data_IF_104987996899
#
_entry.id   IF_104987996899
#
_cell.length_a   1.000
_cell.length_b   1.000
_cell.length_c   1.000
_cell.angle_alpha   90.00
_cell.angle_beta   90.00
_cell.angle_gamma   90.00
#
_symmetry.space_group_name_H-M   'P 1'
#
loop_
_entity.id
_entity.type
_entity.pdbx_description
1 polymer ?
#
# COMPACT_ATOMS: atom_id res chain seq x y z
N UNK A 1 -5.90 94.68 -32.53
CA UNK A 1 -6.06 93.45 -32.53
C UNK A 1 -5.09 92.17 -32.49
N UNK A 2 -5.29 91.77 -31.01
CA UNK A 2 -4.01 90.61 -30.39
C UNK A 2 -4.80 89.26 -31.31
N UNK A 3 -3.60 88.95 -31.93
CA UNK A 3 -4.08 87.41 -32.92
C UNK A 3 -3.69 86.32 -31.65
N UNK A 4 -4.41 85.79 -30.79
CA UNK A 4 -4.87 85.08 -29.91
C UNK A 4 -4.11 83.85 -30.51
N UNK A 5 -2.67 83.36 -30.09
CA UNK A 5 -1.87 82.40 -30.93
C UNK A 5 -2.34 81.16 -30.22
N UNK A 6 -3.41 80.54 -30.65
CA UNK A 6 -4.69 79.24 -30.47
C UNK A 6 -3.53 78.16 -30.49
N UNK A 7 -2.34 78.34 -31.28
CA UNK A 7 -1.90 77.10 -31.50
C UNK A 7 -0.50 76.93 -30.28
N UNK A 8 -0.31 78.07 -29.67
CA UNK A 8 0.44 77.63 -28.21
C UNK A 8 -0.04 77.20 -27.16
N UNK A 9 -1.63 77.03 -27.12
CA UNK A 9 -2.52 76.87 -26.54
C UNK A 9 -3.11 74.74 -26.75
N UNK A 10 -2.44 74.79 -27.84
CA UNK A 10 -2.57 73.40 -27.57
C UNK A 10 -1.17 72.22 -26.97
N UNK A 11 -1.79 72.13 -25.52
CA UNK A 11 -1.11 71.29 -24.28
C UNK A 11 -0.75 69.90 -25.60
N UNK A 12 0.61 69.62 -25.26
CA UNK A 12 1.64 68.15 -25.80
C UNK A 12 0.52 67.37 -25.13
N UNK A 13 0.08 66.79 -26.42
CA UNK A 13 -0.33 64.95 -25.93
C UNK A 13 0.81 64.03 -25.14
N UNK A 14 0.08 64.34 -23.77
CA UNK A 14 0.78 63.08 -23.45
C UNK A 14 0.45 61.69 -23.34
N UNK A 15 1.28 61.08 -24.64
CA UNK A 15 1.09 59.54 -24.56
C UNK A 15 1.17 58.92 -23.08
N UNK A 16 0.84 58.40 -22.05
CA UNK A 16 0.89 57.87 -21.44
C UNK A 16 1.92 56.63 -21.53
N UNK A 17 2.98 56.48 -21.11
CA UNK A 17 4.32 55.03 -20.99
C UNK A 17 3.44 54.48 -21.41
N UNK A 18 3.95 53.46 -22.23
CA UNK A 18 3.06 51.96 -22.33
C UNK A 18 3.44 51.25 -20.84
N UNK A 19 2.49 51.22 -19.99
CA UNK A 19 2.14 50.61 -19.01
C UNK A 19 2.66 49.02 -19.20
N UNK A 20 3.75 49.03 -18.69
CA UNK A 20 4.73 47.64 -18.74
C UNK A 20 3.12 46.59 -18.79
N UNK A 21 3.11 45.66 -19.97
CA UNK A 21 1.94 45.40 -19.67
C UNK A 21 1.70 43.85 -19.18
N UNK A 22 3.29 43.75 -18.37
CA UNK A 22 3.59 42.30 -17.95
C UNK A 22 4.18 42.85 -15.63
N UNK A 23 3.40 43.96 -14.88
CA UNK A 23 3.61 43.76 -13.51
C UNK A 23 2.21 44.24 -13.11
N UNK A 24 1.55 43.82 -11.81
CA UNK A 24 2.34 42.41 -11.29
C UNK A 24 1.85 41.66 -12.03
N UNK A 25 2.31 39.96 -11.92
CA UNK A 25 1.40 38.77 -12.35
C UNK A 25 0.83 39.05 -10.95
N UNK A 26 -0.91 38.67 -10.75
CA UNK A 26 -1.27 39.21 -10.16
C UNK A 26 -1.32 37.98 -9.12
N UNK A 27 -1.52 38.35 -7.57
CA UNK A 27 -1.13 37.81 -6.47
C UNK A 27 -1.40 35.87 -6.43
N UNK A 28 -2.62 36.10 -7.42
CA UNK A 28 -3.47 34.35 -7.57
C UNK A 28 -2.62 33.79 -8.63
N UNK A 29 -1.70 33.98 -9.13
CA UNK A 29 -0.50 33.57 -9.96
C UNK A 29 0.46 32.72 -8.84
N UNK A 30 0.64 33.16 -7.74
CA UNK A 30 1.86 32.59 -6.70
C UNK A 30 0.85 31.62 -6.09
N UNK A 31 -0.71 32.83 -5.60
CA UNK A 31 -1.46 31.37 -4.86
C UNK A 31 -1.29 30.29 -5.77
N UNK A 32 -1.85 30.09 -7.07
CA UNK A 32 -1.58 28.77 -8.22
C UNK A 32 -0.48 28.05 -7.68
N UNK A 33 0.74 28.83 -7.78
CA UNK A 33 1.80 28.01 -7.82
C UNK A 33 2.05 27.31 -6.69
N UNK A 34 1.75 28.23 -5.36
CA UNK A 34 1.78 27.52 -3.80
C UNK A 34 0.77 25.95 -3.87
N UNK A 35 -0.63 25.90 -4.31
CA UNK A 35 -1.10 25.41 -5.01
C UNK A 35 -0.86 23.87 -5.36
N UNK A 36 -0.25 23.98 -7.07
CA UNK A 36 0.57 23.15 -7.64
C UNK A 36 1.55 22.30 -6.78
N UNK A 37 2.68 23.32 -6.09
CA UNK A 37 3.57 22.94 -5.44
C UNK A 37 3.10 21.70 -4.29
N UNK A 38 2.08 22.28 -3.88
CA UNK A 38 1.20 21.42 -2.65
C UNK A 38 1.14 20.13 -2.87
N UNK A 39 0.09 19.95 -4.10
CA UNK A 39 -0.07 19.11 -4.80
C UNK A 39 0.88 18.21 -5.35
N UNK A 40 2.03 18.33 -5.79
CA UNK A 40 3.56 17.90 -5.95
C UNK A 40 3.38 17.34 -4.83
N UNK A 41 3.80 17.74 -3.51
CA UNK A 41 4.45 17.15 -2.68
C UNK A 41 3.20 16.39 -1.48
N UNK A 42 2.23 16.95 -1.95
CA UNK A 42 1.03 15.29 -1.24
C UNK A 42 1.12 14.32 -2.25
N UNK A 43 1.25 14.47 -3.38
CA UNK A 43 1.15 13.19 -4.83
C UNK A 43 2.57 12.07 -4.14
N UNK A 44 3.90 13.12 -4.18
CA UNK A 44 5.37 12.14 -3.97
C UNK A 44 5.12 11.38 -2.26
N UNK A 45 4.80 12.54 -1.55
CA UNK A 45 4.56 11.49 -0.44
C UNK A 45 3.56 10.42 -0.36
N UNK A 46 2.32 11.08 -0.27
CA UNK A 46 1.42 10.11 -0.86
C UNK A 46 2.14 8.61 -1.89
N UNK A 47 2.42 8.89 -2.88
CA UNK A 47 3.44 7.45 -3.84
C UNK A 47 4.41 6.90 -2.86
N UNK A 48 5.86 7.51 -2.24
CA UNK A 48 6.41 6.92 -1.49
C UNK A 48 5.43 6.39 0.19
N UNK A 49 5.04 6.51 0.42
CA UNK A 49 4.36 5.98 1.54
C UNK A 49 3.69 4.48 0.97
N UNK A 50 2.69 4.71 -0.34
CA UNK A 50 2.57 3.36 -0.40
C UNK A 50 3.66 2.99 -1.39
N UNK A 51 4.32 2.95 -1.23
CA UNK A 51 5.74 2.32 -2.05
C UNK A 51 6.19 1.45 -0.70
N UNK A 52 6.54 2.37 0.54
CA UNK A 52 6.79 2.14 1.56
C UNK A 52 6.30 0.09 2.15
N UNK A 53 4.78 0.94 2.08
CA UNK A 53 3.62 -0.31 2.44
C UNK A 53 4.06 -1.46 1.72
N UNK A 54 3.40 -1.15 0.35
CA UNK A 54 3.72 -2.07 -0.79
C UNK A 54 5.25 -3.19 -0.58
N UNK A 55 6.51 -2.57 -0.62
CA UNK A 55 7.10 -3.01 -0.48
C UNK A 55 7.64 -3.92 1.11
N UNK A 56 6.87 -3.58 2.34
CA UNK A 56 6.77 -4.45 2.95
C UNK A 56 6.20 -5.40 2.98
N UNK A 57 5.00 -5.45 2.85
CA UNK A 57 4.27 -6.13 2.51
C UNK A 57 4.71 -7.84 1.43
N UNK A 58 5.62 -7.43 0.22
CA UNK A 58 5.84 -8.33 -0.66
C UNK A 58 7.54 -8.74 0.04
N UNK A 59 8.18 -8.11 1.12
CA UNK A 59 9.40 -8.62 2.07
C UNK A 59 8.75 -9.69 2.89
N UNK A 60 7.40 -9.40 3.40
CA UNK A 60 7.13 -10.72 4.34
C UNK A 60 6.39 -11.78 3.75
N UNK A 61 5.86 -11.67 2.30
CA UNK A 61 5.59 -12.84 1.76
C UNK A 61 6.88 -13.23 0.99
N UNK A 62 8.10 -12.70 0.43
CA UNK A 62 9.35 -13.75 0.03
C UNK A 62 10.03 -14.34 1.23
N UNK A 63 10.08 -13.95 2.41
CA UNK A 63 10.52 -14.16 3.14
C UNK A 63 9.56 -15.59 3.84
N UNK A 64 8.59 -15.69 4.10
CA UNK A 64 7.45 -16.56 4.07
C UNK A 64 7.88 -17.66 3.08
N UNK A 65 7.91 -17.26 1.83
CA UNK A 65 7.82 -18.50 0.73
C UNK A 65 9.21 -18.75 0.88
N UNK A 66 10.53 -18.28 1.26
CA UNK A 66 11.76 -18.89 1.08
C UNK A 66 12.21 -19.39 2.49
N UNK A 67 11.58 -19.05 3.40
CA UNK A 67 11.39 -20.03 4.83
C UNK A 67 10.69 -21.88 4.60
N UNK A 68 9.75 -21.61 4.47
CA UNK A 68 8.75 -22.76 3.81
C UNK A 68 9.26 -23.70 2.60
N UNK A 69 9.82 -23.36 1.55
CA UNK A 69 11.04 -23.73 0.57
C UNK A 69 11.74 -24.82 1.04
N UNK A 70 12.49 -23.60 2.25
CA UNK A 70 13.88 -24.20 2.79
C UNK A 70 13.33 -25.33 3.77
N UNK A 71 11.87 -25.51 4.37
CA UNK A 71 11.48 -26.21 5.17
C UNK A 71 11.22 -27.32 4.92
N UNK A 72 10.76 -27.34 3.12
CA UNK A 72 9.87 -28.04 2.33
C UNK A 72 11.68 -29.54 2.15
N UNK A 73 12.23 -28.48 1.98
CA UNK A 73 13.69 -29.37 1.21
C UNK A 73 14.33 -30.16 2.59
N UNK A 74 14.40 -29.67 3.67
CA UNK A 74 15.64 -30.42 4.71
C UNK A 74 14.37 -31.20 5.62
N UNK A 75 13.20 -30.90 5.78
CA UNK A 75 12.10 -31.24 6.72
C UNK A 75 10.89 -31.21 6.37
N UNK A 76 10.32 -31.99 4.93
CA UNK A 76 9.18 -32.07 4.44
C UNK A 76 7.90 -32.51 5.18
N UNK A 77 8.12 -33.22 6.05
CA UNK A 77 7.28 -33.65 7.04
C UNK A 77 6.74 -32.60 7.65
N UNK A 78 7.99 -31.41 8.10
CA UNK A 78 7.38 -30.24 9.01
C UNK A 78 6.71 -29.38 8.62
N UNK A 79 7.10 -29.23 6.95
CA UNK A 79 6.26 -28.25 6.44
C UNK A 79 4.90 -27.11 6.68
N UNK A 80 3.82 -28.02 6.68
CA UNK A 80 2.72 -27.69 7.42
C UNK A 80 2.56 -27.38 8.33
N UNK A 81 3.40 -27.53 9.99
CA UNK A 81 3.62 -27.05 11.25
C UNK A 81 4.15 -25.49 10.77
N UNK A 82 5.08 -25.74 10.18
CA UNK A 82 5.95 -24.18 9.80
C UNK A 82 4.99 -23.28 9.36
N UNK A 83 4.31 -23.47 7.97
CA UNK A 83 2.95 -22.67 7.95
C UNK A 83 1.49 -22.34 8.79
N UNK A 84 1.50 -23.05 9.40
CA UNK A 84 0.81 -23.06 10.27
C UNK A 84 1.70 -21.61 11.66
N UNK A 85 2.62 -22.05 12.11
CA UNK A 85 3.40 -21.34 13.09
C UNK A 85 3.80 -19.85 12.53
N UNK A 86 3.94 -20.05 11.26
CA UNK A 86 4.25 -18.52 10.34
C UNK A 86 3.03 -17.53 10.27
N UNK A 87 1.95 -18.49 10.13
CA UNK A 87 0.50 -17.35 10.00
C UNK A 87 0.05 -16.68 11.15
N UNK A 88 0.17 -18.28 12.28
CA UNK A 88 -0.21 -17.53 13.58
C UNK A 88 0.72 -16.45 13.94
N UNK A 89 2.10 -16.42 14.09
CA UNK A 89 3.20 -15.58 14.30
C UNK A 89 2.55 -13.89 13.72
N UNK A 90 2.02 -13.82 12.55
CA UNK A 90 1.88 -12.65 11.59
C UNK A 90 0.24 -12.28 12.61
N UNK A 91 -0.69 -13.46 12.34
CA UNK A 91 -2.26 -13.12 13.25
C UNK A 91 -1.97 -12.76 14.77
N UNK A 92 -0.92 -13.00 15.73
CA UNK A 92 -0.71 -12.73 17.05
C UNK A 92 0.20 -10.94 17.17
N UNK A 93 0.82 -10.52 15.82
CA UNK A 93 0.80 -9.20 15.49
C UNK A 93 -0.06 -8.71 15.35
N UNK A 94 -0.64 -8.61 14.86
CA UNK A 94 -1.81 -8.08 13.81
C UNK A 94 -3.20 -7.96 14.97
N UNK A 95 -3.40 -8.89 15.23
CA UNK A 95 -4.42 -9.14 16.29
C UNK A 95 -4.25 -9.35 17.36
N UNK A 96 -3.70 -8.08 18.13
CA UNK A 96 -2.89 -8.88 19.99
C UNK A 96 -4.36 -8.48 20.55
N UNK A 97 -5.78 -8.13 20.27
CA UNK A 97 -6.84 -8.30 21.36
C UNK A 97 -7.62 -9.71 20.90
N UNK A 98 -7.15 -10.19 20.64
CA UNK A 98 -7.43 -11.63 19.81
C UNK A 98 -7.20 -12.98 20.49
N UNK A 99 -7.88 -13.78 21.03
CA UNK A 99 -7.67 -15.26 21.99
C UNK A 99 -6.49 -15.80 20.76
N UNK A 100 -6.01 -15.30 19.91
CA UNK A 100 -5.30 -16.29 18.69
C UNK A 100 -4.41 -17.51 19.28
N UNK A 101 -3.82 -17.11 20.60
CA UNK A 101 -2.88 -17.99 21.24
C UNK A 101 -3.33 -19.22 21.76
N UNK A 102 -4.43 -19.29 21.96
CA UNK A 102 -5.35 -20.44 22.36
C UNK A 102 -6.72 -21.17 20.92
N UNK A 103 -6.07 -20.51 19.69
CA UNK A 103 -6.65 -21.07 18.66
C UNK A 103 -6.04 -22.21 18.03
N UNK A 104 -6.67 -23.21 18.65
CA UNK A 104 -5.70 -24.87 17.28
C UNK A 104 -7.16 -25.16 16.40
N UNK A 105 -6.82 -26.64 15.51
CA UNK A 105 -7.80 -27.54 15.03
C UNK A 105 -8.57 -26.30 14.08
N UNK A 106 -9.71 -26.28 14.00
CA UNK A 106 -10.85 -26.04 13.31
C UNK A 106 -11.07 -24.52 13.95
N UNK A 107 -10.68 -24.23 14.86
CA UNK A 107 -11.18 -22.66 15.65
C UNK A 107 -10.05 -22.34 14.58
N UNK A 108 -8.81 -22.13 14.64
CA UNK A 108 -7.59 -21.84 13.61
C UNK A 108 -8.20 -21.59 12.61
N UNK A 109 -8.82 -22.28 11.70
CA UNK A 109 -8.97 -22.69 10.51
C UNK A 109 -10.07 -21.55 10.24
N UNK A 110 -11.30 -21.29 10.71
CA UNK A 110 -12.11 -20.30 11.46
C UNK A 110 -12.24 -19.19 11.23
N UNK A 111 -10.71 -19.02 12.17
CA UNK A 111 -10.31 -17.91 12.53
C UNK A 111 -9.48 -16.86 11.22
N UNK A 112 -8.89 -17.93 10.82
CA UNK A 112 -8.15 -17.66 9.11
C UNK A 112 -9.38 -17.31 7.78
N UNK A 113 -10.30 -18.37 8.04
CA UNK A 113 -11.56 -18.00 7.07
C UNK A 113 -12.29 -16.42 7.80
N UNK A 114 -12.63 -15.90 9.02
CA UNK A 114 -13.28 -15.16 9.16
C UNK A 114 -12.66 -13.41 8.60
N UNK A 115 -11.23 -13.76 8.45
CA UNK A 115 -10.19 -12.49 7.90
C UNK A 115 -10.34 -12.64 6.57
N UNK A 116 -10.97 -13.43 6.08
CA UNK A 116 -11.27 -13.74 4.79
C UNK A 116 -12.53 -14.10 3.64
N UNK A 117 -12.85 -13.08 3.23
CA UNK A 117 -14.13 -13.46 2.65
C UNK A 117 -14.73 -14.47 2.17
N UNK A 118 -13.77 -15.03 1.17
CA UNK A 118 -13.85 -16.88 1.12
C UNK A 118 -13.43 -17.72 1.91
N UNK A 119 -14.32 -18.86 1.93
CA UNK A 119 -13.63 -19.75 2.77
C UNK A 119 -12.53 -21.02 2.54
N UNK A 120 -11.73 -19.90 2.09
CA UNK A 120 -10.52 -20.89 1.35
C UNK A 120 -9.40 -21.81 2.34
N UNK A 121 -9.60 -21.47 3.32
CA UNK A 121 -9.00 -22.85 4.58
C UNK A 121 -9.49 -23.94 4.53
N UNK A 122 -10.98 -23.76 4.67
CA UNK A 122 -12.24 -24.75 4.91
C UNK A 122 -12.31 -25.83 3.48
N UNK A 123 -12.35 -24.88 2.54
CA UNK A 123 -12.66 -25.50 1.19
C UNK A 123 -11.66 -26.07 0.78
N UNK A 124 -10.48 -25.44 0.46
CA UNK A 124 -8.91 -26.39 -0.49
C UNK A 124 -8.92 -27.37 0.28
N UNK A 125 -7.71 -27.75 0.01
CA UNK A 125 -6.68 -28.33 0.74
C UNK A 125 -5.84 -27.88 1.62
N UNK A 126 -5.76 -26.55 2.20
CA UNK A 126 -5.27 -25.74 3.60
C UNK A 126 -6.36 -26.59 4.56
N UNK A 127 -7.07 -26.52 4.56
CA UNK A 127 -7.34 -27.21 5.49
C UNK A 127 -6.89 -28.33 6.32
N UNK A 128 -5.85 -28.76 5.50
CA UNK A 128 -4.62 -29.56 6.80
C UNK A 128 -3.96 -29.62 7.38
N UNK A 129 -3.87 -27.89 7.19
CA UNK A 129 -3.18 -27.09 8.50
C UNK A 129 -4.28 -27.01 9.74
N UNK A 130 -5.25 -27.81 9.72
CA UNK A 130 -6.04 -28.18 11.42
C UNK A 130 -5.20 -29.19 12.06
N UNK A 131 -4.55 -29.94 11.66
CA UNK A 131 -3.79 -31.24 11.84
C UNK A 131 -2.09 -30.76 11.55
N UNK A 132 -2.13 -29.59 11.72
CA UNK A 132 -0.69 -28.77 11.14
C UNK A 132 -0.08 -29.78 12.09
N UNK A 133 0.34 -29.93 13.38
CA UNK A 133 1.47 -30.79 14.42
C UNK A 133 2.05 -32.77 13.79
N UNK A 134 0.98 -32.89 13.08
CA UNK A 134 1.04 -34.49 12.67
C UNK A 134 2.14 -34.21 11.84
N UNK A 135 2.98 -35.11 11.39
CA UNK A 135 4.12 -35.06 10.17
C UNK A 135 3.10 -35.67 9.32
N UNK A 136 3.06 -34.95 8.09
CA UNK A 136 2.87 -35.78 7.03
C UNK A 136 3.46 -35.09 5.70
N UNK A 137 4.35 -36.13 4.57
CA UNK A 137 4.77 -35.66 3.49
C UNK A 137 3.28 -35.20 2.43
N UNK A 138 3.57 -33.79 1.84
CA UNK A 138 3.00 -33.45 0.87
C UNK A 138 3.66 -33.39 -0.14
N UNK A 139 3.04 -33.48 -1.42
CA UNK A 139 3.30 -33.75 -2.60
C UNK A 139 3.54 -31.91 -2.81
N UNK A 140 4.57 -31.73 -3.97
CA UNK A 140 4.83 -30.08 -4.34
C UNK A 140 3.21 -29.24 -4.41
N UNK A 141 2.62 -30.43 -5.77
CA UNK A 141 1.39 -29.51 -6.23
C UNK A 141 0.71 -29.09 -4.70
N UNK A 142 -0.02 -30.15 -3.53
CA UNK A 142 -0.76 -29.77 -2.87
C UNK A 142 -0.11 -28.72 -1.64
N UNK A 143 1.46 -28.60 -1.24
CA UNK A 143 1.99 -27.42 -1.04
C UNK A 143 1.91 -26.51 -1.43
N UNK A 144 1.81 -26.10 -3.12
CA UNK A 144 1.69 -25.10 -3.66
C UNK A 144 -0.20 -24.66 -3.90
N UNK A 145 -0.60 -25.40 -3.46
CA UNK A 145 -1.88 -25.20 -3.70
C UNK A 145 -2.56 -24.56 -2.03
N UNK A 146 -1.50 -24.73 -0.95
CA UNK A 146 -1.85 -24.19 0.49
C UNK A 146 -0.82 -22.76 0.75
N UNK A 147 0.27 -22.74 -0.26
CA UNK A 147 1.03 -21.74 0.00
C UNK A 147 0.37 -20.67 -0.72
N UNK A 148 -0.30 -20.82 -1.54
CA UNK A 148 -1.45 -19.74 -2.63
C UNK A 148 -1.93 -19.34 -1.62
N UNK A 149 -2.95 -20.16 -0.69
CA UNK A 149 -3.77 -19.88 0.16
C UNK A 149 -3.06 -18.55 1.17
N UNK A 150 -2.67 -19.39 1.72
CA UNK A 150 -1.91 -19.13 2.85
C UNK A 150 -0.83 -17.34 2.50
N UNK A 151 -0.44 -17.23 1.16
CA UNK A 151 0.05 -16.09 0.29
C UNK A 151 -0.91 -15.29 0.22
N UNK A 152 -2.24 -15.58 -0.13
CA UNK A 152 -3.22 -14.18 -0.13
C UNK A 152 -3.77 -14.09 1.28
N UNK A 153 -4.19 -14.40 2.11
CA UNK A 153 -4.48 -14.23 3.55
C UNK A 153 -3.32 -13.63 4.45
N UNK A 154 -2.21 -13.31 3.72
CA UNK A 154 -0.85 -12.85 4.41
C UNK A 154 -0.90 -11.04 3.65
N UNK A 155 -1.20 -11.21 2.59
CA UNK A 155 -1.92 -10.17 1.45
C UNK A 155 -3.07 -9.44 1.71
N UNK A 156 -3.60 -9.76 2.59
CA UNK A 156 -4.88 -9.27 3.18
C UNK A 156 -4.80 -8.64 4.22
N UNK A 157 -4.10 -9.56 5.00
CA UNK A 157 -3.81 -8.76 6.90
C UNK A 157 -2.82 -8.37 7.12
N UNK A 158 -1.98 -8.29 5.89
CA UNK A 158 -0.42 -7.20 6.01
C UNK A 158 -0.98 -6.14 5.88
#
# INVERSE_FOLDING_TARGET
MQTNNLLEQLRDIYLPDKVSKWWPLAYGWWLLLAIVILVIIVSVVFLHLRKKIKQYKDSVINDFRKTIENTYQQKPREVLQDISVYLKRVALQKFSNESVKTLHGQQWLEFLDAKFKQQNFKNTKANMLENSYKPVELDRATLNEIMAVAEQWLRRVL
#
